data_IF_265214269105
#
_entry.id   IF_265214269105
#
_cell.length_a   1.000
_cell.length_b   1.000
_cell.length_c   1.000
_cell.angle_alpha   90.00
_cell.angle_beta   90.00
_cell.angle_gamma   90.00
#
_symmetry.space_group_name_H-M   'P 1'
#
loop_
_entity.id
_entity.type
_entity.pdbx_description
1 polymer ?
#
# COMPACT_ATOMS: atom_id res chain seq x y z
N UNK A 1 8.75 -12.01 -16.55
CA UNK A 1 8.34 -11.59 -15.19
C UNK A 1 9.28 -9.60 -15.32
N UNK A 2 8.02 -9.14 -14.61
CA UNK A 2 8.44 -7.51 -14.78
C UNK A 2 9.50 -7.16 -13.57
N UNK A 3 10.55 -6.31 -13.65
CA UNK A 3 11.44 -6.32 -12.60
C UNK A 3 10.89 -5.22 -11.43
N UNK A 4 11.43 -5.40 -10.26
CA UNK A 4 10.76 -4.59 -9.33
C UNK A 4 10.62 -3.28 -9.79
N UNK A 5 11.21 -2.69 -9.98
CA UNK A 5 11.62 -0.80 -10.75
C UNK A 5 10.84 -0.70 -12.02
N UNK A 6 10.47 -1.85 -12.67
CA UNK A 6 9.44 -1.51 -13.20
C UNK A 6 7.90 -2.21 -13.05
N UNK A 7 7.56 -2.24 -12.24
CA UNK A 7 6.11 -2.75 -11.01
C UNK A 7 6.42 -1.50 -10.49
N UNK A 8 7.31 -0.88 -9.79
CA UNK A 8 7.41 0.58 -8.91
C UNK A 8 6.82 1.43 -10.20
N UNK A 9 7.61 1.74 -11.41
CA UNK A 9 7.18 3.25 -11.93
C UNK A 9 5.73 2.53 -12.63
N UNK A 10 5.25 1.61 -12.62
CA UNK A 10 3.74 1.35 -13.35
C UNK A 10 2.62 1.78 -12.52
N UNK A 11 3.40 1.66 -11.21
CA UNK A 11 2.56 1.66 -9.99
C UNK A 11 2.37 2.94 -9.50
N UNK A 12 3.29 3.69 -9.34
CA UNK A 12 3.17 5.23 -9.46
C UNK A 12 2.46 6.17 -10.32
N UNK A 13 2.96 5.83 -11.34
CA UNK A 13 1.91 6.50 -12.69
C UNK A 13 0.52 5.62 -12.62
N UNK A 14 0.20 4.77 -12.02
CA UNK A 14 -1.52 4.84 -11.76
C UNK A 14 -2.11 5.20 -10.77
N UNK A 15 -1.15 5.42 -9.43
CA UNK A 15 -1.65 6.29 -8.67
C UNK A 15 -1.37 7.60 -9.05
N UNK A 16 -0.78 8.25 -9.67
CA UNK A 16 -0.69 9.97 -9.92
C UNK A 16 -1.59 10.17 -11.04
N UNK A 17 -2.35 9.09 -11.86
CA UNK A 17 -2.91 9.41 -12.57
C UNK A 17 -4.79 9.27 -12.19
N UNK A 18 -4.43 8.90 -10.87
CA UNK A 18 -5.92 8.39 -9.97
C UNK A 18 -6.12 9.51 -8.49
N UNK A 19 -5.46 9.59 -8.17
CA UNK A 19 -4.62 10.26 -6.76
C UNK A 19 -5.11 11.52 -6.99
N UNK A 20 -6.02 11.87 -6.23
CA UNK A 20 -5.88 13.94 -5.75
C UNK A 20 -5.04 14.11 -4.86
N UNK A 21 -4.61 15.33 -5.28
CA UNK A 21 -3.29 16.01 -4.62
C UNK A 21 -2.49 15.39 -3.85
N UNK A 22 -1.41 14.39 -3.96
CA UNK A 22 -0.92 13.40 -2.83
C UNK A 22 0.04 14.43 -1.88
N UNK A 23 0.07 15.61 -2.19
CA UNK A 23 0.39 16.57 -1.08
C UNK A 23 -0.57 17.11 -0.10
N UNK A 24 -1.09 16.68 -0.53
CA UNK A 24 -2.24 17.15 0.91
C UNK A 24 -2.95 15.83 1.94
N UNK A 25 -1.72 14.80 1.37
CA UNK A 25 -2.51 13.49 2.34
C UNK A 25 -1.84 13.74 3.87
N UNK A 26 -2.59 13.58 4.75
CA UNK A 26 -1.74 13.75 5.95
C UNK A 26 -0.92 12.98 6.62
N UNK A 27 -1.54 10.95 6.31
CA UNK A 27 -0.41 10.03 6.75
C UNK A 27 0.28 9.31 5.42
N UNK A 28 -0.10 9.66 4.43
CA UNK A 28 0.03 9.02 3.62
C UNK A 28 1.18 9.68 2.33
N UNK A 29 1.76 8.75 2.05
CA UNK A 29 2.81 9.42 0.82
C UNK A 29 3.46 8.46 -0.05
N UNK A 30 4.03 8.68 -1.57
CA UNK A 30 4.30 7.88 -2.27
C UNK A 30 5.58 8.09 -2.50
N UNK A 31 6.30 7.10 -2.70
CA UNK A 31 7.84 6.90 -2.64
C UNK A 31 7.97 7.34 -4.25
N UNK A 32 8.27 8.20 -4.76
CA UNK A 32 8.66 8.42 -6.02
C UNK A 32 9.63 8.71 -6.08
N UNK A 33 11.28 8.28 -5.21
CA UNK A 33 12.49 7.91 -5.13
C UNK A 33 12.99 7.30 -4.03
N UNK A 34 13.78 6.66 -4.46
CA UNK A 34 14.56 5.65 -3.35
C UNK A 34 14.99 6.99 -2.30
N UNK A 35 13.86 6.84 -1.60
CA UNK A 35 14.47 7.44 0.01
C UNK A 35 14.97 5.51 0.58
N UNK A 36 15.24 6.77 2.04
CA UNK A 36 15.26 5.50 3.20
C UNK A 36 14.50 5.54 3.73
N UNK A 37 14.07 4.11 3.96
CA UNK A 37 12.87 3.99 4.80
C UNK A 37 13.53 3.09 5.78
N UNK A 38 12.33 2.50 6.84
CA UNK A 38 12.80 2.02 8.07
C UNK A 38 12.33 0.41 8.30
N UNK A 39 12.00 0.34 6.86
CA UNK A 39 11.83 -1.30 6.99
C UNK A 39 13.11 -2.00 6.09
N UNK A 40 13.09 -3.19 6.92
CA UNK A 40 13.97 -4.10 6.00
C UNK A 40 13.49 -4.60 5.00
N UNK A 41 13.89 -4.34 3.70
CA UNK A 41 13.09 -4.94 2.31
C UNK A 41 14.27 -5.70 1.82
N UNK A 42 13.48 -6.73 1.32
CA UNK A 42 14.57 -7.70 0.45
C UNK A 42 15.53 -6.99 -0.51
N UNK A 43 16.63 -7.74 -1.54
CA UNK A 43 17.22 -7.51 -2.42
C UNK A 43 16.40 -7.46 -3.41
N UNK A 44 16.32 -6.01 -3.72
CA UNK A 44 15.63 -5.28 -5.38
C UNK A 44 14.29 -4.90 -4.83
N UNK A 45 13.55 -5.70 -3.65
CA UNK A 45 12.60 -4.89 -3.53
C UNK A 45 12.46 -3.58 -3.37
N UNK A 46 11.31 -2.63 -3.84
CA UNK A 46 11.22 -1.36 -3.85
C UNK A 46 9.67 -0.85 -3.01
N UNK A 47 10.20 0.42 -2.34
CA UNK A 47 8.81 0.90 -1.91
C UNK A 47 8.17 2.05 -2.44
N UNK A 48 6.53 1.66 -2.42
CA UNK A 48 5.70 2.48 -3.70
C UNK A 48 4.89 3.72 -2.79
N UNK A 49 4.30 3.25 -1.39
CA UNK A 49 3.28 3.86 -0.68
C UNK A 49 3.41 3.67 0.63
N UNK A 50 3.35 4.48 1.70
CA UNK A 50 3.17 4.64 2.95
C UNK A 50 1.87 5.32 3.45
N UNK A 51 1.89 4.93 4.60
CA UNK A 51 0.63 5.19 5.34
C UNK A 51 1.36 5.44 6.57
N UNK A 52 1.96 6.24 7.47
CA UNK A 52 2.52 6.63 8.98
C UNK A 52 1.69 7.33 9.88
N UNK A 53 1.57 6.69 10.80
CA UNK A 53 0.85 7.09 12.42
C UNK A 53 1.73 7.02 13.74
N UNK A 54 1.29 7.97 14.59
CA UNK A 54 1.91 7.64 15.69
C UNK A 54 1.67 6.35 16.64
N UNK A 55 0.70 5.34 15.80
CA UNK A 55 0.83 4.09 16.20
C UNK A 55 1.11 2.92 15.71
N UNK A 56 1.25 2.86 14.12
CA UNK A 56 1.21 2.41 13.35
C UNK A 56 2.50 2.58 12.06
N UNK A 57 2.64 2.29 10.95
CA UNK A 57 3.66 2.37 9.80
C UNK A 57 3.05 0.98 9.15
N UNK A 58 2.42 1.70 7.97
CA UNK A 58 2.12 0.50 6.60
C UNK A 58 3.26 1.02 5.89
N UNK A 59 3.70 -0.02 4.85
CA UNK A 59 4.31 -0.19 3.92
C UNK A 59 3.84 -0.79 2.81
N UNK A 60 3.53 -0.65 1.41
CA UNK A 60 3.39 -1.39 0.74
C UNK A 60 4.16 -1.22 -0.75
N UNK A 61 4.79 -2.29 -1.18
CA UNK A 61 6.25 -2.62 -2.20
C UNK A 61 5.74 -3.09 -3.11
N UNK A 62 6.95 -3.50 -3.94
CA UNK A 62 6.80 -4.12 -5.13
C UNK A 62 6.65 -5.64 -5.13
N UNK A 63 6.73 -6.14 -3.74
CA UNK A 63 6.33 -7.64 -3.41
C UNK A 63 5.45 -7.80 -2.37
N UNK A 64 5.21 -7.18 -1.50
CA UNK A 64 4.29 -7.27 -0.42
C UNK A 64 3.82 -6.03 0.44
N UNK A 65 3.11 -5.88 1.42
CA UNK A 65 2.58 -5.27 2.04
C UNK A 65 3.22 -5.87 3.57
N UNK A 66 3.39 -4.84 4.55
CA UNK A 66 4.42 -4.62 5.85
C UNK A 66 3.67 -3.81 6.51
N UNK A 67 3.17 -3.90 7.69
CA UNK A 67 2.82 -3.40 8.53
C UNK A 67 3.69 -3.47 10.16
N UNK A 68 4.19 -2.40 10.82
CA UNK A 68 4.60 -2.20 11.93
C UNK A 68 4.06 -1.55 12.62
N UNK A 69 4.18 -2.17 13.64
CA UNK A 69 2.90 -1.42 15.02
C UNK A 69 3.80 -1.71 16.63
N UNK A 70 4.33 -0.46 17.46
CA UNK A 70 5.27 -1.30 18.28
C UNK A 70 6.39 -1.81 17.69
N UNK A 71 6.35 -3.01 18.69
CA UNK A 71 7.75 -3.99 18.32
C UNK A 71 7.08 -5.37 17.27
N UNK A 72 5.35 -5.19 16.77
CA UNK A 72 5.17 -6.05 16.08
C UNK A 72 5.04 -6.12 14.64
N UNK A 73 5.86 -6.90 13.95
CA UNK A 73 5.63 -6.88 12.57
C UNK A 73 4.69 -7.98 11.43
N UNK A 74 3.48 -7.17 11.04
CA UNK A 74 2.79 -8.04 10.17
C UNK A 74 3.22 -7.99 8.71
N UNK A 75 3.41 -8.90 7.51
CA UNK A 75 3.59 -8.68 6.22
C UNK A 75 2.49 -9.71 5.56
N UNK A 76 2.27 -9.40 4.45
CA UNK A 76 1.88 -10.38 3.34
C UNK A 76 2.76 -10.36 2.39
N UNK A 77 2.82 -11.67 1.41
CA UNK A 77 3.36 -11.08 -0.13
C UNK A 77 2.30 -11.55 -1.07
N UNK A 78 2.70 -10.51 -1.71
CA UNK A 78 1.24 -10.14 -2.89
C UNK A 78 1.16 -11.75 -3.53
N UNK A 79 1.86 -12.62 -3.72
CA UNK A 79 1.55 -13.95 -4.65
C UNK A 79 0.90 -15.39 -3.64
N UNK A 80 0.85 -14.72 -2.28
CA UNK A 80 -0.35 -15.03 -1.45
C UNK A 80 -1.48 -14.24 -1.40
N UNK A 81 -1.60 -13.09 -1.53
CA UNK A 81 -2.72 -12.92 -1.52
C UNK A 81 -4.52 -13.09 -2.65
N UNK A 82 -5.46 -13.52 -2.02
CA UNK A 82 -6.36 -13.74 -2.50
C UNK A 82 -7.37 -13.01 -2.64
N UNK A 83 -7.51 -12.23 -1.79
CA UNK A 83 -8.71 -11.34 -1.89
C UNK A 83 -8.35 -9.57 -0.83
N UNK A 84 -8.57 -8.66 -1.33
CA UNK A 84 -8.23 -7.14 -0.58
C UNK A 84 -9.57 -6.98 -0.42
N UNK A 85 -9.97 -6.37 0.88
CA UNK A 85 -11.60 -5.53 1.50
C UNK A 85 -11.00 -4.57 1.78
N UNK A 86 -10.97 -3.28 0.86
CA UNK A 86 -11.07 -2.05 1.63
C UNK A 86 -12.20 -1.57 2.53
N UNK A 87 -13.48 -1.68 2.27
CA UNK A 87 -14.11 -0.79 3.10
C UNK A 87 -15.07 0.40 2.32
N UNK A 88 -15.95 1.07 3.50
CA UNK A 88 -16.62 2.37 2.54
C UNK A 88 -15.87 3.73 2.90
N UNK A 89 -15.44 3.71 2.54
CA UNK A 89 -14.30 5.19 2.39
C UNK A 89 -14.52 6.61 1.82
N UNK A 90 -16.10 6.79 1.12
CA UNK A 90 -16.43 7.50 -0.12
C UNK A 90 -17.02 8.42 0.90
N UNK A 91 -17.70 8.09 2.05
CA UNK A 91 -18.38 9.40 2.65
C UNK A 91 -17.84 10.71 3.04
N UNK A 92 -16.27 10.56 3.23
CA UNK A 92 -15.97 12.08 3.74
C UNK A 92 -14.90 12.15 3.18
N UNK A 93 -14.75 12.32 1.87
CA UNK A 93 -13.29 12.67 0.93
C UNK A 93 -12.69 13.91 1.14
N UNK A 94 -13.26 15.19 2.10
CA UNK A 94 -12.11 16.00 2.77
C UNK A 94 -12.29 15.63 3.95
N UNK A 95 -12.42 14.65 4.98
CA UNK A 95 -11.90 14.67 6.45
C UNK A 95 -11.12 13.59 6.40
N UNK A 96 -9.89 13.26 6.29
CA UNK A 96 -9.04 12.13 6.33
C UNK A 96 -8.90 11.75 7.62
N UNK A 97 -9.39 10.42 8.07
CA UNK A 97 -9.14 9.96 9.24
C UNK A 97 -8.35 8.25 8.98
N UNK A 98 -7.50 7.81 10.24
CA UNK A 98 -6.92 6.06 9.88
C UNK A 98 -8.21 5.61 10.07
N UNK A 99 -7.55 4.36 9.10
CA UNK A 99 -9.06 3.39 9.52
C UNK A 99 -7.91 2.20 8.97
N UNK A 100 -8.40 0.86 8.62
CA UNK A 100 -7.60 -0.34 8.27
C UNK A 100 -8.50 -1.35 6.72
N UNK A 101 -7.64 -1.35 6.22
CA UNK A 101 -8.32 -2.87 5.59
C UNK A 101 -7.69 -3.92 5.37
N UNK A 102 -8.44 -5.06 4.68
CA UNK A 102 -8.09 -6.25 5.24
C UNK A 102 -7.44 -6.72 3.62
N UNK A 103 -6.38 -7.50 3.88
CA UNK A 103 -5.99 -8.54 3.24
C UNK A 103 -6.29 -10.08 3.79
N UNK A 104 -7.00 -10.46 2.33
CA UNK A 104 -7.12 -12.12 2.77
C UNK A 104 -6.06 -12.91 2.11
N UNK A 105 -5.66 -14.18 2.72
CA UNK A 105 -4.67 -14.75 1.84
C UNK A 105 -5.17 -15.79 1.47
N UNK A 106 -4.15 -16.78 0.63
CA UNK A 106 -4.46 -18.12 -0.14
C UNK A 106 -5.28 -19.30 0.98
N UNK A 107 -4.45 -18.84 2.24
CA UNK A 107 -5.26 -19.96 3.38
C UNK A 107 -6.69 -19.11 3.74
N UNK A 108 -6.91 -18.08 3.73
CA UNK A 108 -7.99 -17.39 4.50
C UNK A 108 -7.76 -17.01 5.45
N UNK A 109 -6.80 -16.85 6.20
CA UNK A 109 -6.51 -15.74 7.31
C UNK A 109 -6.36 -14.28 6.48
N UNK A 110 -6.69 -13.84 7.45
CA UNK A 110 -7.37 -12.07 7.81
C UNK A 110 -5.71 -11.44 8.27
N UNK A 111 -5.49 -10.43 7.21
CA UNK A 111 -4.38 -9.30 8.03
C UNK A 111 -5.16 -7.86 7.45
N UNK A 112 -5.10 -7.14 8.73
CA UNK A 112 -5.77 -5.73 8.51
C UNK A 112 -4.39 -4.78 8.72
N UNK A 113 -4.07 -4.01 7.71
CA UNK A 113 -3.49 -3.29 7.81
C UNK A 113 -3.92 -1.32 7.53
N UNK A 114 -3.29 -0.47 7.83
CA UNK A 114 -3.39 0.64 8.22
C UNK A 114 -3.44 1.43 6.93
N UNK A 115 -4.71 2.27 6.80
CA UNK A 115 -4.60 3.36 5.61
C UNK A 115 -5.33 4.85 6.47
N UNK A 116 -4.91 5.52 5.12
CA UNK A 116 -5.98 6.79 5.37
C UNK A 116 -7.23 6.92 4.26
N UNK A 117 -8.12 7.31 5.09
CA UNK A 117 -9.26 7.68 4.21
C UNK A 117 -9.62 8.89 3.33
N UNK A 118 -10.50 9.21 2.54
CA UNK A 118 -10.44 10.36 1.73
C UNK A 118 -9.90 10.02 0.68
N UNK A 119 -8.93 11.02 -0.04
CA UNK A 119 -8.32 10.81 -1.13
C UNK A 119 -7.06 10.03 -1.29
N UNK A 120 -6.93 9.66 0.00
CA UNK A 120 -5.39 9.17 0.02
C UNK A 120 -6.02 7.52 0.04
N UNK A 121 -6.82 7.32 0.73
CA UNK A 121 -7.47 5.96 -0.23
C UNK A 121 -7.22 5.61 -2.03
N UNK A 122 -8.03 6.35 -2.15
CA UNK A 122 -7.92 6.38 -4.02
C UNK A 122 -6.80 5.96 -4.87
N UNK A 123 -5.34 6.43 -3.79
CA UNK A 123 -4.01 6.43 -4.01
C UNK A 123 -3.59 5.05 -3.98
N UNK A 124 -3.64 4.50 -2.28
CA UNK A 124 -3.97 3.06 -1.93
C UNK A 124 -4.60 2.18 -2.49
N UNK A 125 -5.76 2.27 -3.38
CA UNK A 125 -6.16 1.42 -3.67
C UNK A 125 -5.96 1.14 -5.11
N UNK A 126 -5.76 2.36 -5.88
CA UNK A 126 -4.74 2.24 -7.44
C UNK A 126 -3.40 1.20 -7.42
N UNK A 127 -2.70 1.63 -5.75
CA UNK A 127 -1.28 1.07 -5.86
C UNK A 127 -1.47 -0.37 -5.71
N UNK A 128 -2.26 -1.43 -4.31
CA UNK A 128 -2.21 -2.56 -4.33
C UNK A 128 -3.10 -3.43 -5.71
N UNK A 129 -3.89 -2.71 -6.31
CA UNK A 129 -4.74 -3.17 -7.61
C UNK A 129 -3.75 -3.32 -8.57
N UNK A 130 -2.75 -2.53 -8.85
CA UNK A 130 -1.96 -2.43 -9.96
C UNK A 130 -0.79 -3.08 -9.51
N UNK A 131 -0.42 -3.49 -8.10
CA UNK A 131 0.36 -4.48 -7.32
C UNK A 131 0.20 -5.98 -8.30
N UNK A 132 -1.10 -6.05 -7.86
CA UNK A 132 -1.38 -7.33 -7.62
C UNK A 132 -2.23 -7.55 -8.84
N UNK A 133 -2.45 -7.00 -9.83
CA UNK A 133 -2.41 -7.20 -11.38
C UNK A 133 -1.39 -7.30 -12.20
N UNK A 134 -0.04 -6.66 -11.98
CA UNK A 134 0.97 -6.91 -12.56
C UNK A 134 1.85 -8.28 -11.97
N UNK A 135 1.66 -8.53 -10.70
CA UNK A 135 1.91 -9.99 -10.62
C UNK A 135 0.96 -11.48 -10.36
N UNK A 136 -0.19 -10.56 -11.14
CA UNK A 136 -1.20 -12.11 -11.72
C UNK A 136 -1.47 -11.75 -12.97
N UNK A 137 -0.26 -11.00 -13.59
CA UNK A 137 -0.02 -11.42 -15.24
C UNK A 137 1.44 -12.10 -15.59
N UNK A 138 1.54 -13.01 -14.69
CA UNK A 138 2.90 -13.96 -14.65
C UNK A 138 2.61 -15.59 -15.09
#
# INVERSE_FOLDING_TARGET
>A
MKTDNSIKEITIAAINRSAMNPESWVYSKVYSENSANEFELEENELPIFEVSSAKAKTIITTRRIIEKENEKVCFVDFEEVDDVIYGDFKGQINKPELSKFRIVDMYGEQHDFQMETGKASIGLISCVKTVLKLKASL
#
